data_IF_883539697248
#
_entry.id   IF_883539697248
#
_cell.length_a   1.000
_cell.length_b   1.000
_cell.length_c   1.000
_cell.angle_alpha   90.00
_cell.angle_beta   90.00
_cell.angle_gamma   90.00
#
_symmetry.space_group_name_H-M   'P 1'
#
loop_
_entity.id
_entity.type
_entity.pdbx_description
1 polymer ?
#
# COMPACT_ATOMS: atom_id res chain seq x y z
N UNK A 1 27.79 0.92 0.12
CA UNK A 1 26.34 1.59 -0.20
C UNK A 1 25.07 0.66 0.07
N UNK A 2 25.24 -0.25 -1.09
CA UNK A 2 24.10 -1.05 -0.71
C UNK A 2 23.64 -1.94 0.43
N UNK A 3 24.58 -1.59 1.48
CA UNK A 3 24.59 -2.53 2.80
C UNK A 3 24.26 -1.44 3.76
N UNK A 4 24.33 0.08 3.81
CA UNK A 4 23.89 1.28 3.90
C UNK A 4 22.37 1.67 3.67
N UNK A 5 21.81 1.53 2.53
CA UNK A 5 20.30 1.32 2.20
C UNK A 5 19.69 0.24 2.69
N UNK A 6 20.26 -0.94 2.80
CA UNK A 6 19.61 -2.12 3.02
C UNK A 6 19.30 -1.75 4.41
N UNK A 7 20.40 -1.17 5.73
CA UNK A 7 20.30 -1.22 6.77
C UNK A 7 18.91 0.17 7.21
N UNK A 8 18.72 1.27 6.15
CA UNK A 8 17.93 1.94 6.45
C UNK A 8 16.75 1.77 5.87
N UNK A 9 16.49 0.33 5.00
CA UNK A 9 15.27 -0.09 4.80
C UNK A 9 14.70 -1.21 5.66
N UNK A 10 15.51 -1.58 5.78
CA UNK A 10 15.30 -3.43 6.83
C UNK A 10 15.69 -2.99 8.40
N UNK A 11 14.45 -3.22 9.15
CA UNK A 11 14.20 -2.88 10.78
C UNK A 11 14.63 -4.42 11.48
N UNK A 12 15.00 -5.17 12.70
CA UNK A 12 14.56 -5.55 13.04
C UNK A 12 13.52 -5.90 13.50
N UNK A 13 12.40 -5.00 13.25
CA UNK A 13 10.84 -5.65 13.61
C UNK A 13 10.43 -5.80 12.52
N UNK A 14 11.04 -5.07 11.22
CA UNK A 14 10.51 -5.71 10.21
C UNK A 14 11.04 -7.40 9.50
N UNK A 15 12.26 -7.98 10.13
CA UNK A 15 12.80 -8.82 9.80
C UNK A 15 12.09 -9.85 10.45
N UNK A 16 11.34 -9.32 11.98
CA UNK A 16 10.82 -10.79 13.18
C UNK A 16 9.36 -10.71 11.82
N UNK A 17 8.47 -9.93 11.85
CA UNK A 17 7.56 -10.13 11.00
C UNK A 17 7.19 -10.61 9.45
N UNK A 18 8.28 -10.47 9.21
CA UNK A 18 8.81 -11.15 7.58
C UNK A 18 8.64 -12.75 7.84
N UNK A 19 9.85 -12.86 8.98
CA UNK A 19 9.76 -14.56 9.57
C UNK A 19 8.30 -15.11 9.90
N UNK A 20 7.66 -14.41 10.77
CA UNK A 20 6.64 -14.77 11.01
C UNK A 20 5.85 -15.13 10.32
N UNK A 21 5.61 -14.02 8.93
CA UNK A 21 4.59 -14.14 8.09
C UNK A 21 4.49 -15.77 6.93
N UNK A 22 6.37 -15.41 6.84
CA UNK A 22 6.67 -16.51 6.15
C UNK A 22 6.50 -18.18 6.88
N UNK A 23 6.50 -17.74 8.31
CA UNK A 23 6.06 -19.24 8.53
C UNK A 23 4.42 -19.71 9.11
N UNK A 24 3.92 -18.81 8.56
CA UNK A 24 2.19 -18.57 9.04
C UNK A 24 1.97 -19.27 6.83
N UNK A 25 2.65 -18.76 6.06
CA UNK A 25 2.52 -19.12 4.41
C UNK A 25 2.94 -20.51 4.10
N UNK A 26 3.91 -20.62 5.31
CA UNK A 26 4.76 -21.83 4.73
C UNK A 26 3.60 -23.03 5.80
N UNK A 27 3.21 -22.78 6.54
CA UNK A 27 1.99 -23.88 7.52
C UNK A 27 0.94 -23.87 6.36
N UNK A 28 0.48 -22.84 5.87
CA UNK A 28 -0.69 -22.80 5.24
C UNK A 28 -0.59 -23.69 3.58
N UNK A 29 0.91 -23.82 3.37
CA UNK A 29 0.85 -24.05 2.06
C UNK A 29 0.96 -25.59 2.27
N UNK A 30 1.90 -25.89 3.38
CA UNK A 30 1.95 -27.60 3.54
C UNK A 30 0.90 -28.22 4.40
N UNK A 31 -0.55 -27.44 4.75
CA UNK A 31 -1.60 -27.90 5.25
C UNK A 31 -2.54 -27.98 3.80
N UNK A 32 -2.01 -27.31 2.85
CA UNK A 32 -3.07 -27.82 1.69
C UNK A 32 -4.19 -26.63 1.33
N UNK A 33 -4.38 -25.55 2.26
CA UNK A 33 -5.00 -24.73 2.23
C UNK A 33 -4.79 -24.21 0.30
N UNK A 34 -5.90 -24.06 -0.27
CA UNK A 34 -5.90 -23.48 -1.51
C UNK A 34 -6.84 -22.02 -1.56
N UNK A 35 -6.11 -21.34 -1.99
CA UNK A 35 -6.64 -19.96 -2.62
C UNK A 35 -7.05 -19.84 -4.03
N UNK A 36 -6.09 -19.84 -4.93
CA UNK A 36 -6.12 -19.80 -6.12
C UNK A 36 -4.74 -20.22 -6.45
N UNK A 37 -5.04 -21.08 -8.18
CA UNK A 37 -4.09 -21.34 -8.19
C UNK A 37 -3.72 -20.74 -9.69
N UNK A 38 -4.11 -19.89 -10.09
CA UNK A 38 -3.94 -18.87 -11.41
C UNK A 38 -2.82 -18.47 -11.72
N UNK A 39 -1.81 -18.67 -12.53
CA UNK A 39 -0.90 -17.86 -12.56
C UNK A 39 -1.01 -16.51 -13.54
N UNK A 40 -2.17 -16.06 -13.67
CA UNK A 40 -2.30 -15.03 -14.36
C UNK A 40 -2.48 -14.13 -13.06
N UNK A 41 -3.97 -14.70 -12.21
CA UNK A 41 -3.47 -14.07 -11.01
C UNK A 41 -2.27 -13.53 -10.18
N UNK A 42 -1.91 -14.29 -10.04
CA UNK A 42 -0.07 -14.30 -9.49
C UNK A 42 0.44 -13.47 -10.14
N UNK A 43 0.41 -13.28 -11.48
CA UNK A 43 1.19 -11.70 -12.10
C UNK A 43 0.39 -10.62 -11.68
N UNK A 44 -0.82 -10.23 -12.17
CA UNK A 44 -1.59 -9.18 -11.71
C UNK A 44 -1.14 -8.99 -10.46
N UNK A 45 -1.12 -9.75 -9.19
CA UNK A 45 -1.12 -9.45 -7.90
C UNK A 45 0.11 -8.90 -7.51
N UNK A 46 1.19 -9.67 -8.24
CA UNK A 46 2.78 -9.21 -8.31
C UNK A 46 2.90 -7.92 -8.35
N UNK A 47 1.71 -7.41 -10.23
CA UNK A 47 2.44 -6.33 -10.69
C UNK A 47 1.20 -5.21 -9.45
N UNK A 48 0.49 -5.35 -9.00
CA UNK A 48 -0.49 -4.39 -7.62
C UNK A 48 0.33 -4.19 -6.64
N UNK A 49 1.14 -5.10 -5.94
CA UNK A 49 1.36 -5.30 -4.67
C UNK A 49 2.92 -4.38 -4.95
N UNK A 50 3.46 -4.98 -5.89
CA UNK A 50 4.82 -4.64 -6.19
C UNK A 50 4.86 -3.00 -6.70
N UNK A 51 3.47 -2.22 -7.48
CA UNK A 51 3.53 -1.16 -7.94
C UNK A 51 3.24 -0.16 -6.10
N UNK A 52 2.53 -0.54 -5.65
CA UNK A 52 1.95 -0.36 -4.59
C UNK A 52 3.21 -0.21 -3.31
N UNK A 53 3.70 -1.25 -3.04
CA UNK A 53 4.57 -1.16 -2.26
C UNK A 53 6.57 -0.11 -2.57
N UNK A 54 6.59 -0.39 -4.09
CA UNK A 54 8.08 1.11 -4.63
C UNK A 54 7.16 1.76 -4.14
N UNK A 55 6.01 2.63 -4.67
CA UNK A 55 5.66 3.62 -4.65
C UNK A 55 5.58 4.55 -3.04
N UNK A 56 5.08 3.66 -2.01
CA UNK A 56 4.89 4.05 -0.24
C UNK A 56 6.83 4.00 -0.06
N UNK A 57 7.54 3.09 -0.57
CA UNK A 57 8.93 3.36 -0.41
C UNK A 57 9.39 4.62 -1.02
N UNK A 58 8.95 5.39 -2.64
CA UNK A 58 9.42 6.18 -2.96
C UNK A 58 8.67 7.43 -1.92
N UNK A 59 7.81 7.84 -1.87
CA UNK A 59 7.21 9.01 -1.15
C UNK A 59 7.61 8.77 0.31
N UNK A 60 7.98 7.83 0.93
CA UNK A 60 8.73 7.93 2.61
C UNK A 60 10.07 8.21 2.33
N UNK A 61 11.01 7.85 1.43
CA UNK A 61 12.76 7.96 1.40
C UNK A 61 13.09 9.00 0.65
N UNK A 62 12.22 9.56 -0.65
CA UNK A 62 12.69 10.93 -1.06
C UNK A 62 11.90 12.29 -0.42
N UNK A 63 11.45 12.15 0.90
CA UNK A 63 10.89 13.50 1.86
C UNK A 63 12.17 14.37 1.81
N UNK A 64 11.91 15.31 1.44
CA UNK A 64 12.75 16.71 1.15
C UNK A 64 14.13 16.16 2.54
N UNK A 65 13.12 16.58 3.85
CA UNK A 65 14.21 16.29 4.60
C UNK A 65 15.64 15.39 5.12
N UNK A 66 14.59 14.21 4.16
CA UNK A 66 16.00 13.09 4.15
C UNK A 66 16.93 13.20 2.67
N UNK A 67 16.31 13.88 1.86
CA UNK A 67 16.84 13.67 0.78
C UNK A 67 18.30 15.03 0.79
N UNK A 68 18.18 15.65 1.31
CA UNK A 68 19.06 17.14 1.66
C UNK A 68 20.49 16.17 2.10
N UNK A 69 20.32 15.52 3.23
CA UNK A 69 20.92 14.68 3.99
C UNK A 69 21.79 14.20 3.29
N UNK A 70 21.43 13.68 2.30
CA UNK A 70 21.85 12.79 0.86
C UNK A 70 22.56 13.51 0.15
N UNK A 71 22.53 14.57 -0.66
CA UNK A 71 23.01 15.96 -1.28
C UNK A 71 24.46 16.39 -0.53
N UNK A 72 24.50 16.38 0.76
CA UNK A 72 25.47 16.49 1.59
C UNK A 72 26.46 15.51 1.28
N UNK A 73 26.58 14.21 0.96
CA UNK A 73 27.48 13.42 0.66
C UNK A 73 28.12 13.14 -0.45
N UNK A 74 29.69 13.31 -0.64
CA UNK A 74 30.31 13.68 -1.90
C UNK A 74 29.74 11.73 -2.52
N UNK A 75 28.62 11.38 -2.82
CA UNK A 75 28.28 10.26 -3.58
C UNK A 75 27.77 10.76 -4.84
N UNK A 76 28.35 9.84 -5.61
CA UNK A 76 27.58 9.59 -7.21
C UNK A 76 26.22 9.17 -7.09
N UNK A 77 25.61 9.89 -7.81
CA UNK A 77 23.84 10.31 -7.55
C UNK A 77 23.43 8.78 -8.67
N UNK A 78 24.10 8.40 -9.81
CA UNK A 78 23.68 6.82 -10.67
C UNK A 78 24.05 5.95 -9.49
N UNK A 79 25.20 5.63 -8.78
CA UNK A 79 26.11 4.74 -7.97
C UNK A 79 24.08 4.79 -6.52
N UNK A 80 23.94 5.95 -6.32
CA UNK A 80 22.99 5.63 -5.57
C UNK A 80 21.82 5.38 -5.66
N UNK A 81 21.09 5.76 -7.15
CA UNK A 81 20.32 4.98 -8.00
C UNK A 81 20.23 3.90 -7.91
N UNK A 82 21.10 2.55 -8.53
CA UNK A 82 21.49 1.91 -8.71
C UNK A 82 21.41 0.75 -7.72
N UNK A 83 21.68 1.65 -6.66
CA UNK A 83 22.01 0.81 -5.16
C UNK A 83 20.60 0.81 -4.12
N UNK A 84 19.72 1.72 -4.55
CA UNK A 84 18.32 1.87 -4.04
C UNK A 84 17.47 0.92 -4.52
N UNK A 85 17.74 1.09 -6.35
CA UNK A 85 16.77 0.40 -7.13
C UNK A 85 17.07 -0.94 -7.13
N UNK A 86 18.10 -1.55 -6.48
CA UNK A 86 18.86 -3.16 -6.32
C UNK A 86 18.18 -3.65 -4.76
N UNK A 87 18.21 -2.67 -4.38
CA UNK A 87 17.99 -3.14 -2.24
C UNK A 87 16.56 -3.08 -2.55
N UNK A 88 15.66 -2.15 -3.20
CA UNK A 88 14.12 -2.27 -3.60
C UNK A 88 13.89 -3.58 -4.20
N UNK A 89 14.43 -3.84 -5.39
CA UNK A 89 13.90 -5.17 -6.24
C UNK A 89 13.79 -6.43 -4.81
N UNK A 90 14.95 -6.19 -4.36
CA UNK A 90 14.89 -7.70 -3.58
C UNK A 90 14.42 -7.52 -2.56
N UNK A 91 13.94 -6.38 -1.85
CA UNK A 91 12.84 -6.20 -0.98
C UNK A 91 12.02 -6.90 -1.09
N UNK A 92 11.50 -6.34 -2.96
CA UNK A 92 10.07 -6.64 -3.10
C UNK A 92 9.55 -8.59 -3.25
N UNK A 93 10.86 -9.05 -4.19
CA UNK A 93 11.35 -10.41 -4.47
C UNK A 93 10.72 -11.52 -2.86
N UNK A 94 11.45 -10.81 -1.87
CA UNK A 94 11.78 -11.35 -0.57
C UNK A 94 10.38 -11.14 0.33
N UNK A 95 9.89 -10.11 0.26
CA UNK A 95 8.60 -9.66 1.34
C UNK A 95 7.25 -9.77 0.32
N UNK A 96 7.59 -9.51 -0.41
CA UNK A 96 6.07 -9.65 -1.42
C UNK A 96 6.10 -10.66 -2.20
N UNK A 97 7.23 -10.77 -2.90
CA UNK A 97 6.59 -12.17 -4.03
C UNK A 97 6.84 -13.41 -3.77
N UNK A 98 7.77 -13.30 -2.93
CA UNK A 98 7.67 -14.89 -2.30
C UNK A 98 6.79 -15.35 -1.10
N UNK A 99 5.77 -14.40 -0.25
CA UNK A 99 4.72 -14.09 0.57
C UNK A 99 3.04 -14.38 -0.32
N UNK A 100 3.50 -13.29 -1.52
CA UNK A 100 2.31 -13.94 -2.68
C UNK A 100 2.55 -15.47 -3.41
N UNK A 101 3.38 -16.10 -3.56
CA UNK A 101 3.47 -17.06 -4.28
C UNK A 101 2.86 -18.48 -2.93
N UNK A 102 3.44 -18.23 -2.19
CA UNK A 102 3.08 -19.00 -0.66
C UNK A 102 1.51 -18.71 -0.39
N UNK A 103 1.20 -17.78 -0.34
CA UNK A 103 -0.49 -17.51 0.11
C UNK A 103 -1.30 -17.90 -1.06
N UNK A 104 -1.08 -17.80 -2.30
CA UNK A 104 -1.63 -17.90 -3.27
C UNK A 104 -1.80 -19.92 -3.66
N UNK A 105 -0.68 -20.38 -3.50
CA UNK A 105 -0.32 -21.93 -3.55
C UNK A 105 0.09 -22.40 -5.04
N UNK A 106 0.33 -21.20 -5.62
CA UNK A 106 0.82 -21.37 -7.41
C UNK A 106 2.17 -22.15 -7.10
N UNK A 107 2.66 -23.57 -7.64
CA UNK A 107 3.23 -23.86 -8.38
C UNK A 107 3.54 -23.70 -9.23
N UNK A 108 5.04 -23.27 -9.34
CA UNK A 108 5.82 -22.37 -10.48
C UNK A 108 7.01 -23.40 -11.67
N UNK A 109 6.53 -23.57 -12.44
CA UNK A 109 7.45 -23.59 -13.40
C UNK A 109 8.47 -22.84 -13.57
N UNK A 110 10.30 -23.30 -13.91
CA UNK A 110 11.58 -22.42 -13.70
C UNK A 110 11.01 -21.38 -14.94
N UNK A 111 10.47 -21.36 -16.02
CA UNK A 111 10.25 -20.05 -17.14
C UNK A 111 9.07 -19.48 -16.29
N UNK A 112 8.30 -19.55 -15.52
CA UNK A 112 7.16 -19.37 -14.95
C UNK A 112 7.57 -18.46 -13.63
N UNK A 113 8.79 -18.73 -12.92
CA UNK A 113 9.20 -17.97 -12.29
C UNK A 113 10.44 -16.91 -12.81
N UNK A 114 11.03 -17.12 -13.77
CA UNK A 114 11.38 -16.54 -14.62
C UNK A 114 10.62 -14.83 -15.00
N UNK A 115 9.32 -15.04 -15.61
CA UNK A 115 8.53 -14.08 -16.17
C UNK A 115 8.32 -13.15 -15.15
N UNK A 116 7.54 -13.93 -13.69
CA UNK A 116 7.46 -13.40 -12.20
C UNK A 116 8.49 -12.47 -11.94
N UNK A 117 9.64 -13.01 -11.53
CA UNK A 117 10.77 -12.07 -11.45
C UNK A 117 11.40 -10.71 -12.38
N UNK A 118 10.93 -11.23 -13.31
CA UNK A 118 11.20 -9.62 -14.46
C UNK A 118 10.07 -8.94 -15.07
N UNK A 119 9.11 -9.02 -14.45
CA UNK A 119 7.71 -8.32 -14.00
C UNK A 119 7.92 -7.66 -13.08
N UNK A 120 8.65 -8.25 -11.57
CA UNK A 120 8.86 -7.58 -10.62
C UNK A 120 9.63 -6.32 -10.79
N UNK A 121 11.05 -6.85 -11.43
CA UNK A 121 11.74 -5.40 -11.94
C UNK A 121 11.73 -4.82 -12.92
N UNK A 122 10.61 -4.67 -13.83
CA UNK A 122 10.06 -3.95 -14.72
C UNK A 122 8.76 -2.90 -14.15
N UNK A 123 8.31 -3.36 -12.89
CA UNK A 123 7.12 -2.84 -12.11
C UNK A 123 7.62 -1.87 -10.89
N UNK A 124 9.37 -2.20 -10.68
CA UNK A 124 10.04 -1.26 -10.16
C UNK A 124 10.39 -0.23 -10.58
N UNK A 125 11.01 -0.97 -11.65
CA UNK A 125 11.63 0.29 -13.19
C UNK A 125 10.49 2.00 -12.95
N UNK A 126 9.60 1.15 -13.96
CA UNK A 126 8.61 1.76 -13.68
C UNK A 126 7.90 2.63 -13.02
N UNK A 127 7.49 2.23 -11.83
CA UNK A 127 6.91 3.06 -11.09
C UNK A 127 8.06 4.38 -10.66
N UNK A 128 9.53 3.51 -10.34
CA UNK A 128 10.38 4.80 -9.96
C UNK A 128 10.88 5.61 -11.11
N UNK A 129 10.54 5.26 -12.38
CA UNK A 129 10.80 6.64 -13.58
C UNK A 129 9.37 7.30 -13.30
N UNK A 130 8.73 6.73 -12.76
CA UNK A 130 7.15 7.87 -13.09
C UNK A 130 7.34 8.49 -11.54
N UNK A 131 7.98 7.86 -10.87
CA UNK A 131 8.37 9.00 -9.63
C UNK A 131 8.75 10.40 -9.94
N UNK A 132 10.23 9.84 -10.32
CA UNK A 132 10.90 11.05 -11.02
C UNK A 132 10.55 11.81 -11.79
N UNK A 133 9.52 11.59 -13.07
CA UNK A 133 8.63 12.30 -13.74
C UNK A 133 7.76 12.92 -13.48
N UNK A 134 6.86 12.55 -12.82
CA UNK A 134 5.95 13.75 -11.51
C UNK A 134 6.29 14.44 -10.77
N UNK A 135 7.44 14.60 -10.00
CA UNK A 135 8.34 15.41 -8.89
C UNK A 135 9.18 16.40 -9.59
N UNK A 136 9.82 15.72 -10.69
CA UNK A 136 10.46 17.03 -11.71
C UNK A 136 9.91 18.08 -12.74
N UNK A 137 10.05 18.76 -12.96
CA UNK A 137 10.09 19.75 -13.71
C UNK A 137 8.73 19.15 -15.12
N UNK A 138 7.23 19.54 -15.07
CA UNK A 138 6.62 19.01 -15.80
C UNK A 138 6.55 19.34 -17.46
N UNK A 139 6.73 18.46 -17.93
CA UNK A 139 6.99 18.78 -19.51
C UNK A 139 5.99 18.03 -20.41
N UNK A 140 5.44 18.01 -20.89
CA UNK A 140 4.30 17.77 -22.38
C UNK A 140 5.24 16.04 -22.43
N UNK A 141 6.67 15.90 -23.19
CA UNK A 141 7.43 15.19 -23.29
C UNK A 141 7.49 13.74 -22.47
N UNK A 142 7.75 14.11 -21.24
CA UNK A 142 7.41 13.19 -19.38
C UNK A 142 6.20 12.93 -19.50
N UNK A 143 5.28 13.68 -19.71
CA UNK A 143 3.93 13.06 -19.69
C UNK A 143 3.60 11.90 -20.65
N UNK A 144 3.83 12.23 -21.48
CA UNK A 144 3.58 10.93 -22.77
C UNK A 144 4.48 10.06 -22.47
N UNK A 145 6.03 10.02 -21.82
CA UNK A 145 6.74 8.94 -21.78
C UNK A 145 6.13 8.20 -20.72
N UNK A 146 5.51 8.89 -19.70
CA UNK A 146 4.73 7.84 -18.59
C UNK A 146 3.80 7.33 -18.73
N UNK A 147 2.76 7.90 -19.48
CA UNK A 147 2.04 7.15 -20.79
C UNK A 147 2.24 5.83 -21.43
N UNK A 148 3.26 6.19 -22.17
CA UNK A 148 3.76 4.76 -22.97
C UNK A 148 4.64 4.11 -22.28
N UNK A 149 4.78 4.33 -21.14
CA UNK A 149 5.71 3.39 -20.11
C UNK A 149 4.90 2.64 -19.56
N UNK A 150 3.75 3.59 -18.86
CA UNK A 150 3.13 2.49 -18.58
C UNK A 150 2.28 1.83 -18.76
N UNK A 151 1.60 2.25 -20.22
CA UNK A 151 0.78 0.80 -21.02
C UNK A 151 1.72 -0.13 -20.98
N UNK A 152 3.03 0.01 -21.52
CA UNK A 152 3.38 -0.92 -21.97
C UNK A 152 3.73 -1.97 -20.84
N UNK A 153 3.99 -1.41 -19.68
CA UNK A 153 4.38 -2.22 -18.44
C UNK A 153 2.94 -3.06 -18.44
N UNK A 154 1.91 -2.19 -18.44
CA UNK A 154 0.39 -3.34 -18.11
C UNK A 154 0.09 -4.09 -18.98
N UNK A 155 0.58 -4.15 -20.60
CA UNK A 155 0.36 -4.87 -21.60
C UNK A 155 1.14 -5.75 -21.27
N UNK A 156 2.55 -5.71 -20.56
CA UNK A 156 3.23 -7.32 -20.22
C UNK A 156 2.61 -8.29 -19.79
N UNK A 157 1.69 -7.65 -18.95
CA UNK A 157 0.54 -9.02 -18.50
C UNK A 157 -0.03 -9.54 -18.85
N UNK A 158 -0.32 -9.21 -20.16
CA UNK A 158 -0.88 -10.27 -21.32
C UNK A 158 -0.14 -10.87 -22.21
N UNK A 159 0.96 -10.24 -22.56
CA UNK A 159 2.12 -10.83 -23.34
C UNK A 159 2.98 -11.79 -23.09
N UNK A 160 3.20 -11.76 -21.96
CA UNK A 160 4.15 -12.60 -20.85
C UNK A 160 5.29 -13.35 -21.64
N UNK A 161 5.87 -12.35 -22.24
CA UNK A 161 7.30 -12.39 -23.02
C UNK A 161 8.50 -11.84 -22.06
N UNK A 162 9.25 -12.53 -22.22
CA UNK A 162 10.42 -12.28 -21.13
C UNK A 162 11.18 -11.71 -21.61
N UNK A 163 11.65 -11.60 -22.74
CA UNK A 163 12.68 -10.89 -23.71
C UNK A 163 11.54 -9.10 -24.11
N UNK A 164 10.53 -8.98 -24.41
CA UNK A 164 9.80 -7.70 -23.82
C UNK A 164 10.05 -7.46 -22.39
N UNK A 165 9.59 -7.93 -21.71
CA UNK A 165 9.60 -7.19 -20.19
C UNK A 165 11.47 -6.79 -20.28
N UNK A 166 12.64 -7.36 -20.37
CA UNK A 166 14.19 -7.21 -20.46
C UNK A 166 14.42 -5.85 -21.13
N UNK A 167 13.56 -5.96 -22.44
CA UNK A 167 14.26 -4.64 -23.68
C UNK A 167 13.40 -3.58 -22.70
N UNK A 168 12.11 -3.50 -22.20
CA UNK A 168 11.30 -2.24 -21.34
C UNK A 168 12.25 -2.40 -19.90
N UNK A 169 12.99 -3.12 -19.20
CA UNK A 169 13.76 -2.72 -18.12
C UNK A 169 14.88 -2.02 -18.81
N UNK A 170 15.57 -2.09 -19.72
CA UNK A 170 16.69 -1.72 -19.93
C UNK A 170 16.16 -0.21 -20.38
N UNK A 171 15.78 -0.07 -21.00
CA UNK A 171 15.17 1.08 -21.66
C UNK A 171 14.62 2.25 -20.22
N UNK A 172 14.03 1.56 -19.46
CA UNK A 172 13.59 2.55 -18.11
C UNK A 172 14.68 2.67 -17.70
N UNK A 173 15.47 1.54 -17.34
CA UNK A 173 16.82 1.82 -16.52
C UNK A 173 17.72 2.74 -17.49
N UNK A 174 18.22 3.13 -18.59
CA UNK A 174 18.93 3.96 -19.38
C UNK A 174 18.03 5.35 -19.23
N UNK A 175 17.08 5.69 -19.30
CA UNK A 175 15.96 6.68 -18.52
C UNK A 175 15.99 7.34 -17.57
N UNK A 176 16.24 6.07 -16.42
CA UNK A 176 16.65 6.85 -14.69
C UNK A 176 18.00 7.30 -14.69
N UNK A 177 18.72 6.50 -15.36
CA UNK A 177 20.29 7.12 -15.06
C UNK A 177 20.74 8.22 -15.67
N UNK A 178 19.98 8.46 -17.39
CA UNK A 178 20.31 9.90 -17.33
C UNK A 178 19.64 10.81 -17.13
N UNK A 179 18.81 10.87 -16.34
CA UNK A 179 18.20 11.92 -15.24
C UNK A 179 19.43 12.27 -13.88
N UNK A 180 19.51 13.38 -13.91
CA UNK A 180 21.06 13.73 -13.27
C UNK A 180 20.41 14.55 -11.80
N UNK A 181 18.98 14.46 -11.87
CA UNK A 181 18.71 14.78 -10.02
C UNK A 181 18.13 13.97 -9.36
N UNK A 182 18.60 14.31 -7.92
CA UNK A 182 17.75 13.64 -6.95
C UNK A 182 16.42 14.36 -6.97
N UNK A 183 15.04 13.38 -6.92
CA UNK A 183 14.17 13.64 -6.82
C UNK A 183 13.46 14.15 -5.45
N UNK A 184 13.53 15.44 -5.20
CA UNK A 184 12.94 15.35 -3.37
C UNK A 184 11.82 15.97 -3.94
N UNK A 185 10.54 15.35 -3.08
CA UNK A 185 9.25 15.70 -2.71
C UNK A 185 9.18 16.89 -1.83
N UNK A 186 9.07 17.89 -2.35
CA UNK A 186 9.01 19.11 -1.66
C UNK A 186 8.13 19.29 -0.46
N UNK A 187 8.24 19.51 0.88
CA UNK A 187 6.99 19.79 1.23
C UNK A 187 6.23 21.29 1.17
N UNK A 188 7.22 22.46 0.33
CA UNK A 188 5.76 23.23 -0.52
C UNK A 188 4.83 23.30 -1.03
N UNK A 189 4.37 21.72 -1.17
CA UNK A 189 3.04 21.74 -2.33
C UNK A 189 2.37 21.70 -0.98
N UNK A 190 2.14 21.81 0.11
CA UNK A 190 1.53 21.90 1.18
C UNK A 190 1.00 23.53 1.43
N UNK A 191 1.79 24.32 0.76
CA UNK A 191 0.94 25.85 0.79
C UNK A 191 0.05 26.00 0.01
N UNK A 192 -0.39 25.27 -1.28
CA UNK A 192 -1.75 25.56 -1.74
C UNK A 192 -2.87 24.69 -1.05
N UNK A 193 -2.81 24.06 -0.20
CA UNK A 193 -3.81 23.89 0.29
C UNK A 193 -4.18 24.20 1.96
N UNK A 194 -3.01 25.25 2.06
CA UNK A 194 -3.55 25.96 3.12
C UNK A 194 -4.44 26.84 3.26
N UNK A 195 -5.11 27.13 1.53
CA UNK A 195 -6.08 27.81 1.60
C UNK A 195 -7.25 27.14 1.56
N UNK A 196 -7.26 25.92 1.68
CA UNK A 196 -8.78 25.09 1.85
C UNK A 196 -9.05 25.13 3.29
N UNK A 197 -10.31 26.57 3.36
CA UNK A 197 -10.79 26.28 4.67
C UNK A 197 -11.73 25.35 5.21
N UNK A 198 -10.94 24.07 5.26
CA UNK A 198 -11.33 22.96 6.12
C UNK A 198 -11.23 22.93 7.56
N UNK A 199 -12.11 22.82 8.50
CA UNK A 199 -12.71 23.46 10.01
C UNK A 199 -11.84 22.07 11.03
N UNK A 200 -11.16 20.74 9.81
CA UNK A 200 -10.69 19.56 10.43
C UNK A 200 -9.15 19.72 10.10
N UNK A 201 -8.28 19.76 10.97
CA UNK A 201 -6.85 19.17 10.90
C UNK A 201 -6.70 17.77 9.65
N UNK A 202 -7.27 17.00 10.09
CA UNK A 202 -7.01 15.81 9.32
C UNK A 202 -7.51 15.19 8.09
N UNK A 203 -8.78 16.05 7.85
CA UNK A 203 -9.11 16.34 6.48
C UNK A 203 -8.16 17.37 5.91
N UNK A 204 -7.65 18.09 5.85
CA UNK A 204 -6.42 19.02 5.47
C UNK A 204 -5.20 17.95 5.47
N UNK A 205 -4.46 17.09 6.43
CA UNK A 205 -3.46 16.04 6.28
C UNK A 205 -3.65 15.01 5.20
N UNK A 206 -5.01 14.76 4.94
CA UNK A 206 -5.53 13.41 3.96
C UNK A 206 -4.89 13.95 2.95
N UNK A 207 -5.68 15.15 2.17
CA UNK A 207 -5.58 15.76 1.16
C UNK A 207 -4.55 16.51 0.91
N UNK A 208 -3.31 16.77 1.51
CA UNK A 208 -1.80 17.09 1.49
C UNK A 208 -1.09 16.09 1.10
N UNK A 209 -1.58 14.67 1.57
CA UNK A 209 0.08 13.93 1.48
C UNK A 209 -0.65 12.86 0.32
N UNK A 210 -0.41 12.62 -1.10
CA UNK A 210 -0.46 11.83 -2.04
C UNK A 210 -0.58 10.72 -1.95
N UNK A 211 -0.15 10.00 -0.99
CA UNK A 211 0.29 8.50 -0.51
C UNK A 211 -1.04 8.30 -0.60
N UNK A 212 -2.53 8.78 0.31
CA UNK A 212 -3.47 8.22 0.93
C UNK A 212 -4.38 8.40 -0.35
N UNK A 213 -4.61 9.18 -1.38
CA UNK A 213 -5.45 8.90 -2.62
C UNK A 213 -5.02 7.54 -3.41
N UNK A 214 -3.32 7.42 -3.20
CA UNK A 214 -2.90 6.45 -3.88
C UNK A 214 -3.09 5.01 -3.01
N UNK A 215 -2.92 4.96 -1.67
CA UNK A 215 -3.45 3.64 -0.85
C UNK A 215 -4.70 3.60 -1.09
N UNK A 216 -6.28 4.59 -1.22
CA UNK A 216 -7.29 4.07 -1.51
C UNK A 216 -7.60 3.53 -3.02
N UNK A 217 -7.07 3.87 -3.93
CA UNK A 217 -7.07 3.53 -5.29
C UNK A 217 -6.90 1.51 -5.26
N UNK A 218 -5.12 1.98 -4.27
CA UNK A 218 -5.11 0.25 -4.55
C UNK A 218 -6.14 -0.55 -3.75
N UNK A 219 -6.46 -0.26 -2.92
CA UNK A 219 -7.67 -0.88 -2.10
C UNK A 219 -9.35 -1.20 -3.26
N UNK A 220 -9.36 -0.10 -3.61
CA UNK A 220 -10.28 -0.25 -4.43
C UNK A 220 -10.01 -1.39 -5.83
N UNK A 221 -8.42 -1.19 -6.32
CA UNK A 221 -8.40 -2.23 -7.57
C UNK A 221 -8.27 -3.59 -6.82
N UNK A 222 -7.68 -3.58 -5.34
CA UNK A 222 -7.87 -4.77 -4.50
C UNK A 222 -9.47 -5.47 -4.49
N UNK A 223 -10.07 -4.28 -3.96
CA UNK A 223 -11.65 -5.08 -3.78
C UNK A 223 -12.08 -5.96 -5.27
N UNK A 224 -11.47 -5.04 -6.64
CA UNK A 224 -11.93 -5.68 -7.61
C UNK A 224 -11.66 -7.01 -8.15
N UNK A 225 -9.79 -7.45 -7.32
CA UNK A 225 -9.49 -8.27 -7.92
C UNK A 225 -10.52 -9.33 -7.04
N UNK A 226 -10.85 -9.08 -5.79
CA UNK A 226 -10.78 -10.23 -5.09
C UNK A 226 -12.66 -10.76 -5.90
N UNK A 227 -13.12 -9.94 -6.13
CA UNK A 227 -14.53 -9.58 -6.92
C UNK A 227 -14.24 -10.68 -7.88
N UNK A 228 -13.35 -10.81 -9.14
CA UNK A 228 -13.19 -11.75 -9.96
C UNK A 228 -12.49 -12.74 -9.72
N UNK A 229 -12.41 -13.05 -8.23
CA UNK A 229 -11.97 -14.61 -7.97
C UNK A 229 -13.01 -15.73 -7.49
N UNK A 230 -12.67 -16.75 -8.05
CA UNK A 230 -13.38 -17.91 -7.84
C UNK A 230 -13.54 -18.52 -6.43
N UNK A 231 -14.14 -17.15 -5.19
CA UNK A 231 -14.65 -17.81 -3.99
C UNK A 231 -16.12 -17.78 -3.61
N UNK A 232 -16.45 -18.73 -3.02
CA UNK A 232 -17.54 -19.22 -2.01
C UNK A 232 -18.20 -17.77 -1.91
N UNK A 233 -19.42 -17.57 -2.13
CA UNK A 233 -20.28 -16.04 -1.80
C UNK A 233 -19.84 -15.36 -0.06
N UNK A 234 -19.93 -16.83 0.58
CA UNK A 234 -19.40 -16.33 2.10
C UNK A 234 -18.36 -15.62 2.30
N UNK A 235 -17.30 -16.24 1.45
CA UNK A 235 -16.10 -16.22 1.70
C UNK A 235 -15.72 -14.64 1.34
N UNK A 236 -16.31 -14.34 0.13
CA UNK A 236 -16.16 -13.33 -0.36
C UNK A 236 -16.66 -11.87 0.03
N UNK A 237 -17.75 -12.00 0.95
CA UNK A 237 -18.31 -11.27 2.06
C UNK A 237 -17.33 -10.74 3.20
N UNK A 238 -16.34 -11.84 3.45
CA UNK A 238 -15.96 -11.71 4.70
C UNK A 238 -14.64 -10.93 4.18
N UNK A 239 -14.05 -11.42 3.06
CA UNK A 239 -12.80 -10.88 2.60
C UNK A 239 -13.36 -9.46 2.09
N UNK A 240 -13.91 -9.03 1.52
CA UNK A 240 -13.95 -7.62 0.95
C UNK A 240 -14.65 -6.95 2.33
N UNK A 241 -15.02 -7.48 3.17
CA UNK A 241 -15.48 -6.07 4.36
C UNK A 241 -14.19 -6.14 5.09
N UNK A 242 -13.15 -7.22 5.37
CA UNK A 242 -12.08 -7.34 6.11
C UNK A 242 -11.12 -6.21 5.50
N UNK A 243 -11.03 -6.42 3.82
CA UNK A 243 -10.25 -5.27 3.27
C UNK A 243 -10.71 -4.09 3.09
N UNK A 244 -11.88 -3.50 3.19
CA UNK A 244 -12.20 -2.13 3.61
C UNK A 244 -11.95 -1.46 4.91
N UNK A 245 -11.72 -2.59 5.99
CA UNK A 245 -10.92 -2.17 7.16
C UNK A 245 -9.48 -1.75 7.42
N UNK A 246 -8.44 -2.03 6.07
CA UNK A 246 -7.31 -2.07 5.44
C UNK A 246 -6.84 -0.38 5.13
N UNK A 247 -6.91 0.22 6.12
CA UNK A 247 -6.03 1.63 5.52
C UNK A 247 -5.03 2.21 6.12
N UNK A 248 -4.29 1.73 6.04
CA UNK A 248 -3.02 1.57 7.34
C UNK A 248 -2.48 3.63 7.09
N UNK A 249 -2.25 3.70 6.19
CA UNK A 249 -1.96 5.90 6.18
C UNK A 249 -3.08 6.18 7.47
N UNK A 250 -4.19 5.96 6.72
CA UNK A 250 -5.43 6.53 7.39
C UNK A 250 -5.74 6.38 8.83
N UNK A 251 -5.43 5.05 9.43
CA UNK A 251 -4.93 4.14 10.58
C UNK A 251 -4.27 4.94 11.50
N UNK A 252 -3.01 5.50 10.88
CA UNK A 252 -1.96 5.93 11.48
C UNK A 252 -1.74 7.06 11.42
N UNK A 253 -2.58 8.00 11.10
CA UNK A 253 -2.19 9.66 10.92
C UNK A 253 -1.75 10.55 12.27
N UNK A 254 -1.88 9.65 13.45
CA UNK A 254 -1.51 10.40 14.22
C UNK A 254 -0.39 10.14 14.89
N UNK A 255 0.02 8.54 14.59
CA UNK A 255 1.27 8.11 14.86
C UNK A 255 2.73 8.53 14.01
N UNK A 256 1.95 9.22 12.56
CA UNK A 256 3.06 9.31 11.60
C UNK A 256 3.42 10.37 11.77
N UNK A 257 2.84 11.34 12.96
CA UNK A 257 4.14 12.54 13.19
C UNK A 257 4.09 12.30 14.64
N UNK A 258 5.78 12.26 14.90
CA UNK A 258 6.09 12.02 16.19
C UNK A 258 6.09 12.77 17.47
N UNK A 259 5.49 14.47 17.22
CA UNK A 259 5.55 15.80 17.78
C UNK A 259 4.09 15.94 17.96
N UNK A 260 2.84 15.08 17.35
CA UNK A 260 1.41 15.26 17.01
C UNK A 260 0.92 15.11 18.41
N UNK A 261 1.39 13.45 18.69
CA UNK A 261 0.84 13.01 19.79
C UNK A 261 1.20 13.72 21.28
N UNK A 262 2.30 14.34 21.48
CA UNK A 262 3.27 14.73 22.95
C UNK A 262 2.13 16.26 22.64
N UNK A 263 1.71 17.22 21.30
CA UNK A 263 1.23 18.56 21.36
C UNK A 263 -0.36 17.80 21.49
N UNK A 264 -0.98 17.18 21.16
CA UNK A 264 -2.65 16.73 21.22
C UNK A 264 -2.53 16.50 23.25
N UNK A 265 -1.98 15.32 23.41
CA UNK A 265 -1.48 15.58 25.37
C UNK A 265 -1.72 16.88 25.73
N UNK A 266 -0.84 17.87 25.60
CA UNK A 266 -0.66 19.10 26.25
C UNK A 266 -1.67 19.53 26.25
N UNK A 267 -2.84 19.31 24.77
CA UNK A 267 -3.97 20.43 24.73
C UNK A 267 -5.10 20.36 26.51
N UNK A 268 -5.35 21.00 26.33
CA UNK A 268 -6.26 21.02 27.93
C UNK A 268 -7.84 20.60 27.30
N UNK A 269 -8.01 20.46 26.12
CA UNK A 269 -9.23 19.98 25.13
C UNK A 269 -8.77 19.11 24.41
N UNK A 270 -7.90 17.79 24.19
CA UNK A 270 -7.42 16.65 23.53
C UNK A 270 -8.65 16.05 22.95
N UNK A 271 -9.56 16.09 24.02
CA UNK A 271 -10.80 14.85 23.30
C UNK A 271 -11.71 16.06 21.97
N UNK A 272 -11.74 16.78 21.80
CA UNK A 272 -11.83 17.57 20.57
C UNK A 272 -10.96 17.22 19.40
N UNK A 273 -10.08 17.05 19.62
CA UNK A 273 -9.10 16.72 18.74
C UNK A 273 -9.08 15.19 18.17
N UNK A 274 -8.97 14.87 19.23
CA UNK A 274 -9.09 13.05 19.02
C UNK A 274 -11.02 12.83 18.04
N UNK A 275 -12.29 13.47 18.72
CA UNK A 275 -13.19 13.45 18.27
C UNK A 275 -13.29 13.85 16.56
N UNK A 276 -12.39 15.06 15.89
CA UNK A 276 -12.30 15.21 14.91
C UNK A 276 -11.35 14.14 13.86
N UNK A 277 -10.27 13.05 14.37
CA UNK A 277 -10.06 11.97 13.98
C UNK A 277 -11.22 11.12 13.81
N UNK A 278 -11.86 10.72 14.72
CA UNK A 278 -13.09 10.16 14.63
C UNK A 278 -13.74 10.41 13.68
N UNK A 279 -14.41 11.45 13.38
CA UNK A 279 -14.83 12.03 12.22
C UNK A 279 -14.84 11.52 10.97
N UNK A 280 -13.45 11.69 10.43
CA UNK A 280 -12.22 10.77 9.17
C UNK A 280 -12.65 9.71 9.14
N UNK A 281 -12.19 9.33 10.03
CA UNK A 281 -12.23 7.59 10.01
C UNK A 281 -13.60 6.88 10.07
N UNK A 282 -14.94 7.35 10.28
CA UNK A 282 -16.23 7.10 10.39
C UNK A 282 -16.27 7.93 9.03
N UNK A 283 -16.29 8.46 8.53
CA UNK A 283 -16.48 8.94 6.95
C UNK A 283 -16.16 7.82 5.91
N UNK A 284 -14.60 7.54 6.10
CA UNK A 284 -14.20 7.05 5.32
C UNK A 284 -14.58 5.37 6.03
N UNK A 285 -14.77 4.48 6.75
CA UNK A 285 -15.13 3.30 7.17
C UNK A 285 -16.28 3.24 6.32
N UNK A 286 -17.46 4.55 6.69
CA UNK A 286 -18.55 3.95 6.21
C UNK A 286 -18.87 4.50 4.78
N UNK A 287 -18.14 5.39 4.11
CA UNK A 287 -18.00 5.08 2.90
C UNK A 287 -17.37 3.71 2.34
N UNK A 288 -16.90 3.25 2.25
CA UNK A 288 -16.09 1.88 1.75
C UNK A 288 -16.78 1.01 1.92
N UNK A 289 -17.34 0.78 3.08
CA UNK A 289 -18.15 -0.37 3.66
C UNK A 289 -19.38 -0.06 3.07
N UNK A 290 -19.91 0.81 2.32
CA UNK A 290 -21.00 1.00 1.49
C UNK A 290 -20.75 0.44 0.66
N UNK A 291 -20.09 1.02 -0.12
CA UNK A 291 -19.82 1.13 -1.24
C UNK A 291 -19.75 -0.73 -1.57
N UNK A 292 -18.93 -1.01 -0.45
CA UNK A 292 -18.66 -2.79 -0.64
C UNK A 292 -19.81 -3.38 -0.66
N UNK A 293 -20.67 -2.84 0.61
CA UNK A 293 -22.02 -4.22 0.54
C UNK A 293 -23.39 -3.23 -0.95
N UNK A 294 -22.86 -2.03 -1.78
CA UNK A 294 -23.34 -2.43 -3.23
C UNK A 294 -22.88 -3.19 -4.43
N UNK A 295 -21.42 -3.26 -4.13
CA UNK A 295 -21.01 -4.42 -5.30
C UNK A 295 -21.42 -5.42 -4.23
N UNK A 296 -21.44 -5.79 -3.67
CA UNK A 296 -21.46 -7.69 -3.20
C UNK A 296 -23.21 -7.77 -2.86
N UNK A 297 -23.70 -6.54 -3.10
CA UNK A 297 -25.48 -6.75 -3.56
C UNK A 297 -25.52 -7.10 -5.15
N UNK A 298 -25.05 -5.93 -6.10
CA UNK A 298 -25.09 -6.34 -7.22
C UNK A 298 -23.97 -7.27 -8.21
N UNK A 299 -23.13 -7.89 -7.77
CA UNK A 299 -22.35 -9.01 -8.15
C UNK A 299 -21.96 -10.20 -7.34
N UNK A 300 -22.14 -9.98 -5.99
CA UNK A 300 -22.40 -11.73 -5.22
C UNK A 300 -23.48 -11.82 -5.13
N UNK A 301 -24.51 -11.42 -4.09
CA UNK A 301 -25.71 -11.42 -3.77
C UNK A 301 -27.20 -10.64 -4.15
N UNK A 302 -27.95 -10.97 -4.63
CA UNK A 302 -28.56 -9.66 -5.58
C UNK A 302 -29.49 -9.39 -3.77
N UNK A 303 -29.83 -10.56 -3.01
CA UNK A 303 -30.99 -10.76 -2.11
C UNK A 303 -30.35 -9.83 -0.95
N UNK A 304 -29.17 -9.15 -0.94
CA UNK A 304 -28.40 -8.40 0.41
C UNK A 304 -29.77 -7.85 0.97
N UNK A 305 -30.36 -7.79 2.06
CA UNK A 305 -31.76 -6.93 2.55
C UNK A 305 -30.75 -5.94 3.68
N UNK A 306 -31.90 -5.11 4.04
CA UNK A 306 -31.81 -3.92 5.13
C UNK A 306 -30.87 -4.19 6.51
N UNK A 307 -31.70 -5.46 6.66
CA UNK A 307 -30.30 -6.19 7.77
C UNK A 307 -29.09 -5.80 7.65
N UNK A 308 -28.54 -6.65 6.65
CA UNK A 308 -27.13 -6.71 6.08
C UNK A 308 -26.63 -5.47 5.99
N UNK A 309 -27.13 -4.12 5.47
CA UNK A 309 -26.64 -3.15 5.22
C UNK A 309 -26.27 -2.07 6.37
N UNK A 310 -27.61 -2.21 7.44
CA UNK A 310 -27.31 -2.04 8.99
C UNK A 310 -26.47 -2.91 9.75
N UNK A 311 -26.15 -3.90 9.77
CA UNK A 311 -24.71 -4.28 10.34
C UNK A 311 -23.85 -3.99 9.80
N UNK A 312 -23.44 -4.00 8.13
CA UNK A 312 -22.39 -3.26 7.79
C UNK A 312 -22.34 -1.35 8.14
N UNK A 313 -22.87 -1.06 8.37
CA UNK A 313 -22.75 0.34 9.25
C UNK A 313 -22.46 0.18 10.42
N UNK A 314 -22.94 -0.63 11.34
CA UNK A 314 -22.39 -1.04 12.68
C UNK A 314 -21.48 -1.59 12.28
N UNK A 315 -20.90 -2.20 11.57
CA UNK A 315 -18.82 -2.42 11.29
C UNK A 315 -18.18 -1.51 11.15
N UNK A 316 -19.02 -0.62 10.57
CA UNK A 316 -18.01 0.92 9.99
C UNK A 316 -17.54 1.59 11.25
N UNK A 317 -19.04 1.46 12.28
CA UNK A 317 -18.80 2.26 13.67
C UNK A 317 -17.82 1.71 14.58
N UNK A 318 -17.85 0.44 14.61
CA UNK A 318 -16.91 -0.16 15.27
C UNK A 318 -15.22 -0.02 14.75
N UNK A 319 -15.19 -0.22 13.39
CA UNK A 319 -14.19 0.21 12.99
C UNK A 319 -13.36 1.42 13.19
N UNK A 320 -14.35 2.63 13.16
CA UNK A 320 -14.27 4.05 13.15
C UNK A 320 -13.40 3.98 14.90
N UNK A 321 -13.91 3.51 15.53
CA UNK A 321 -13.70 3.48 17.40
C UNK A 321 -13.02 2.95 17.36
N UNK A 322 -12.16 1.50 17.25
CA UNK A 322 -11.12 0.24 17.22
C UNK A 322 -10.21 1.50 16.62
N UNK A 323 -10.06 1.81 15.75
CA UNK A 323 -9.06 2.53 15.12
C UNK A 323 -8.11 3.59 16.01
N UNK A 324 -9.61 4.38 16.09
CA UNK A 324 -9.35 5.53 17.31
C UNK A 324 -8.54 4.71 18.81
N UNK A 325 -9.17 4.19 19.44
CA UNK A 325 -8.70 3.72 20.65
C UNK A 325 -7.06 3.39 20.50
N UNK A 326 -6.51 2.22 19.22
CA UNK A 326 -5.14 2.05 19.21
C UNK A 326 -4.40 3.25 18.73
N UNK A 327 -5.11 4.01 18.39
CA UNK A 327 -3.99 5.34 18.29
C UNK A 327 -3.91 6.22 19.57
N UNK A 328 -4.79 6.24 20.68
CA UNK A 328 -4.93 6.49 21.93
C UNK A 328 -3.78 5.92 22.62
N UNK A 329 -4.45 4.63 22.86
CA UNK A 329 -3.72 3.71 23.89
C UNK A 329 -2.19 3.14 23.03
N UNK A 330 -2.04 2.52 22.14
CA UNK A 330 -1.08 1.81 21.87
C UNK A 330 -0.39 3.02 20.57
N UNK A 331 -0.19 4.08 20.00
CA UNK A 331 0.77 4.97 19.24
C UNK A 331 1.94 4.69 18.77
N UNK A 332 2.10 4.24 18.07
CA UNK A 332 3.79 4.04 16.93
C UNK A 332 4.75 5.11 17.36
N UNK A 333 5.82 5.18 18.27
CA UNK A 333 6.74 5.99 18.33
C UNK A 333 8.16 5.92 17.72
N UNK A 334 8.14 4.66 17.61
CA UNK A 334 9.67 4.02 17.31
C UNK A 334 9.80 3.34 15.74
N UNK A 335 10.40 4.70 14.94
CA UNK A 335 10.10 4.69 13.28
C UNK A 335 11.44 5.69 13.28
N UNK A 336 11.73 5.24 12.08
CA UNK A 336 12.53 5.77 10.89
C UNK A 336 12.23 6.32 9.97
N UNK A 337 11.48 5.94 8.88
CA UNK A 337 10.32 6.27 7.86
C UNK A 337 9.00 5.99 8.46
N UNK A 338 8.04 6.85 7.78
CA UNK A 338 6.80 7.02 7.69
C UNK A 338 6.31 5.66 6.95
N UNK A 339 6.90 4.92 6.00
CA UNK A 339 6.36 3.49 5.80
C UNK A 339 6.51 2.46 6.65
N UNK A 340 7.20 2.45 7.96
CA UNK A 340 7.27 1.41 8.86
C UNK A 340 5.83 1.74 9.51
N UNK A 341 5.54 2.85 10.01
CA UNK A 341 4.19 3.10 10.87
C UNK A 341 3.01 2.12 9.81
N UNK A 342 2.96 2.64 8.45
CA UNK A 342 2.63 1.71 7.40
C UNK A 342 2.71 0.04 7.29
N UNK A 343 3.55 0.01 7.63
CA UNK A 343 3.91 -1.72 8.05
C UNK A 343 3.99 -1.91 8.98
N UNK A 344 3.24 -1.51 10.21
CA UNK A 344 3.37 -2.02 11.68
C UNK A 344 1.87 -2.75 11.76
N UNK A 345 2.44 -3.94 12.44
CA UNK A 345 1.73 -5.33 12.22
C UNK A 345 0.20 -4.70 13.31
N UNK A 346 0.06 -3.82 13.73
CA UNK A 346 -0.87 -3.30 14.32
C UNK A 346 -1.93 -2.74 13.96
N UNK A 347 -1.74 -2.26 12.06
CA UNK A 347 -2.77 -2.66 11.23
C UNK A 347 -3.66 -3.56 10.89
N UNK A 348 -3.07 -4.63 11.56
CA UNK A 348 -3.69 -5.95 11.29
C UNK A 348 -4.87 -6.46 12.15
N UNK A 349 -4.96 -5.41 13.68
CA UNK A 349 -5.42 -6.06 14.94
C UNK A 349 -7.05 -5.41 14.63
N UNK A 350 -7.48 -4.17 13.65
CA UNK A 350 -8.74 -4.18 13.47
C UNK A 350 -9.92 -5.03 12.40
N UNK A 351 -8.70 -5.29 11.57
CA UNK A 351 -8.83 -5.73 10.61
C UNK A 351 -9.45 -7.70 10.91
N UNK A 352 -8.62 -8.16 11.48
CA UNK A 352 -8.89 -9.72 12.21
C UNK A 352 -10.34 -9.18 12.90
N UNK A 353 -10.29 -8.42 13.45
CA UNK A 353 -11.86 -8.55 14.61
C UNK A 353 -13.09 -8.16 13.29
N UNK A 354 -12.95 -7.36 12.52
CA UNK A 354 -14.07 -7.26 11.05
C UNK A 354 -13.80 -8.33 10.91
N UNK A 355 -13.05 -9.25 10.28
CA UNK A 355 -12.91 -10.61 10.01
C UNK A 355 -13.77 -11.63 10.65
N UNK A 356 -13.71 -11.64 12.19
CA UNK A 356 -13.90 -12.44 13.02
C UNK A 356 -16.12 -11.48 13.28
N UNK A 357 -15.97 -11.00 12.71
CA UNK A 357 -17.45 -10.25 13.10
C UNK A 357 -18.22 -10.12 11.72
N UNK A 358 -17.71 -10.26 10.85
CA UNK A 358 -18.44 -10.41 9.47
C UNK A 358 -18.65 -11.99 9.40
N UNK A 359 -18.07 -13.18 9.59
CA UNK A 359 -18.43 -14.47 9.72
C UNK A 359 -19.61 -14.16 10.68
N UNK A 360 -19.76 -13.76 11.91
CA UNK A 360 -21.16 -13.37 12.96
C UNK A 360 -22.17 -12.91 11.92
N UNK A 361 -22.08 -11.38 11.11
CA UNK A 361 -22.73 -11.17 10.20
C UNK A 361 -23.49 -11.92 9.29
N UNK A 362 -22.44 -12.99 9.08
CA UNK A 362 -23.47 -13.93 7.76
C UNK A 362 -24.31 -15.03 8.43
N UNK A 363 -23.69 -15.26 9.20
CA UNK A 363 -25.35 -16.31 10.60
C UNK A 363 -26.11 -15.43 11.16
N UNK A 364 -26.26 -14.13 11.02
CA UNK A 364 -27.40 -13.35 10.88
C UNK A 364 -28.70 -12.84 9.70
N UNK A 365 -28.47 -13.65 8.62
CA UNK A 365 -28.56 -13.53 6.95
C UNK A 365 -28.51 -15.25 6.06
#
# INVERSE_FOLDING_TARGET
MLLAIFRDLVSKNRLFLFLTSLAFALYYHVVGGKFSTSFQVLLISTAIVTALSTFQLLYSYFSMDRVQAYYQLPLSLNRFKGSFLTVTFLLNLLERVLLLILFLGVKLDLPQSFKLVHLSLLVVLSVFYVFIQFNTRPSFLGGVLIFVTTVLTVFSLWVQQVSYMILLSALLAVLIFKNEDLVAISKNDQLLVAKRRSGNYFWLSLFQERYFSINFVFTLIFLLLILIQDYDAPLKIIILLTMASVNTPLTTLISADKDLIDHVKSLPKSRFFYLMYYRVLLTYFLAVNLFVALLLKMVVMPDLGILFLLGVMILAVVEAFLHLLIEIYFPLRKWNLKRECWKHPRKYIVPSIVFLLSWSLLFCF
#
